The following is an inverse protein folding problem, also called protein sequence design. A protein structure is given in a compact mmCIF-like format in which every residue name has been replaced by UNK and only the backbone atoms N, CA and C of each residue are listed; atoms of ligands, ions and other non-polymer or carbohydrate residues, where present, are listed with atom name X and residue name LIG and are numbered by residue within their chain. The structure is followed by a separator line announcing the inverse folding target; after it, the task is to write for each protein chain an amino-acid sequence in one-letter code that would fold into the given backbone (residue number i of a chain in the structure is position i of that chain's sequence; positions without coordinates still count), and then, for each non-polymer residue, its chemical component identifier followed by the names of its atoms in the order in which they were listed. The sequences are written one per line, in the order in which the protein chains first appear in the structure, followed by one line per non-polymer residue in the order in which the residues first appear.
data_IF_301893535679
#
_entry.id   IF_301893535679
#
_cell.length_a   1.000
_cell.length_b   1.000
_cell.length_c   1.000
_cell.angle_alpha   90.00
_cell.angle_beta   90.00
_cell.angle_gamma   90.00
#
_symmetry.space_group_name_H-M   'P 1'
#
loop_
_entity.id
_entity.type
_entity.pdbx_description
1 polymer ?
#
# COMPACT_ATOMS: atom_id res chain seq x y z
N UNK A 1 -2.71 7.23 -6.50
CA UNK A 1 -2.31 7.11 -5.42
C UNK A 1 -2.06 5.83 -5.63
N UNK A 2 -0.38 5.38 -4.49
CA UNK A 2 -0.69 3.58 -4.17
C UNK A 2 0.20 3.49 -2.61
N UNK A 3 0.05 2.09 -2.64
CA UNK A 3 0.48 1.51 -1.06
C UNK A 3 2.05 1.90 -1.04
N UNK A 4 2.65 2.54 -0.03
CA UNK A 4 4.23 2.46 0.05
C UNK A 4 4.58 1.52 0.93
N UNK A 5 5.31 0.83 1.04
CA UNK A 5 5.82 -0.63 2.08
C UNK A 5 7.33 0.00 2.42
N UNK A 6 7.43 0.16 3.86
CA UNK A 6 8.46 0.08 4.60
C UNK A 6 8.82 -1.16 5.34
N UNK A 7 9.94 -1.47 4.92
CA UNK A 7 10.53 -2.86 5.42
C UNK A 7 11.54 -2.62 6.82
N UNK A 8 11.22 -2.94 7.67
CA UNK A 8 11.94 -2.61 9.37
C UNK A 8 13.00 -3.96 9.29
N UNK A 9 14.41 -4.30 9.80
CA UNK A 9 14.77 -5.39 10.24
C UNK A 9 15.28 -5.06 11.69
N UNK A 10 14.49 -6.35 12.56
CA UNK A 10 14.72 -5.95 14.03
C UNK A 10 15.00 -7.40 14.73
N UNK A 11 16.45 -7.51 14.80
CA UNK A 11 16.94 -8.96 14.84
C UNK A 11 16.66 -10.06 13.78
N UNK A 12 16.49 -11.22 13.97
CA UNK A 12 15.99 -11.84 13.29
C UNK A 12 14.36 -11.79 12.58
N UNK A 13 13.64 -10.58 13.17
CA UNK A 13 12.73 -10.15 12.43
C UNK A 13 12.36 -8.98 11.23
N UNK A 14 11.90 -9.80 10.46
CA UNK A 14 11.02 -8.66 9.28
C UNK A 14 9.38 -8.22 9.80
N UNK A 15 9.56 -6.74 9.24
CA UNK A 15 8.41 -5.79 10.06
C UNK A 15 7.63 -4.96 9.15
N UNK A 16 6.89 -5.29 8.00
CA UNK A 16 6.29 -4.51 7.04
C UNK A 16 5.44 -3.49 7.68
N UNK A 17 5.50 -1.84 7.36
CA UNK A 17 4.78 -1.09 7.14
C UNK A 17 4.00 -0.26 6.41
N UNK A 18 3.00 -0.15 5.84
CA UNK A 18 1.95 0.31 5.65
C UNK A 18 1.73 1.99 5.21
N UNK A 19 1.99 2.61 4.14
CA UNK A 19 1.22 4.17 4.00
C UNK A 19 0.93 4.05 2.91
N UNK A 20 -0.42 4.76 2.87
CA UNK A 20 -1.13 4.92 1.59
C UNK A 20 -0.34 6.95 0.87
N UNK A 21 0.23 6.92 -0.17
CA UNK A 21 1.04 7.76 -0.84
C UNK A 21 -0.11 8.45 -2.12
N UNK A 22 -0.01 10.08 -2.03
CA UNK A 22 -0.40 10.38 -3.13
C UNK A 22 0.42 11.05 -4.16
N UNK A 23 0.68 11.02 -5.33
CA UNK A 23 1.70 11.54 -6.26
C UNK A 23 0.74 12.56 -6.75
N UNK A 24 1.50 14.13 -7.05
CA UNK A 24 1.02 15.17 -7.53
C UNK A 24 2.19 15.60 -8.21
N UNK A 25 1.99 16.37 -9.46
CA UNK A 25 2.95 16.83 -10.51
C UNK A 25 2.62 18.80 -10.27
N UNK A 26 3.79 19.05 -9.41
CA UNK A 26 3.65 20.61 -8.78
C UNK A 26 4.77 21.15 -9.53
N UNK A 27 4.60 22.29 -10.72
CA UNK A 27 5.55 22.91 -11.12
C UNK A 27 6.78 22.04 -12.12
N UNK A 28 5.80 20.96 -12.77
CA UNK A 28 6.86 20.03 -13.61
C UNK A 28 7.71 19.25 -12.76
N UNK A 29 7.75 19.12 -11.72
CA UNK A 29 8.09 18.32 -10.05
C UNK A 29 6.96 17.30 -9.96
N UNK A 30 7.66 16.03 -9.17
CA UNK A 30 7.16 14.94 -9.36
C UNK A 30 6.45 15.30 -7.26
N UNK A 31 5.78 15.55 -6.62
CA UNK A 31 5.69 15.61 -5.46
C UNK A 31 5.18 14.80 -4.68
N UNK A 32 5.43 13.81 -3.87
CA UNK A 32 4.86 12.63 -2.89
C UNK A 32 4.01 13.29 -1.93
N UNK A 33 3.01 13.09 -1.42
CA UNK A 33 2.40 13.32 -0.43
C UNK A 33 1.99 12.10 0.83
N UNK A 34 2.31 11.54 2.12
CA UNK A 34 1.82 10.68 3.14
C UNK A 34 0.39 11.14 3.03
N UNK A 35 -0.95 10.48 3.01
CA UNK A 35 -2.28 10.81 3.49
C UNK A 35 -2.52 10.21 4.36
N UNK A 36 -2.35 9.04 4.28
CA UNK A 36 -2.29 7.79 5.69
C UNK A 36 -1.27 7.16 6.27
N UNK A 37 -1.12 6.84 7.34
CA UNK A 37 -0.18 5.50 7.70
C UNK A 37 -1.21 4.86 8.44
N UNK A 38 -1.05 2.99 7.75
CA UNK A 38 -1.85 2.04 7.90
C UNK A 38 -1.48 0.91 8.54
N UNK A 39 -0.41 1.58 9.30
CA UNK A 39 0.44 0.77 10.33
C UNK A 39 1.40 -0.58 10.03
N UNK A 40 1.17 -1.65 11.14
CA UNK A 40 2.17 -2.76 10.22
C UNK A 40 1.35 -3.56 9.97
N UNK A 41 1.63 -4.27 8.88
CA UNK A 41 1.17 -5.04 7.96
C UNK A 41 1.64 -6.70 7.75
N UNK A 42 1.20 -7.69 7.72
CA UNK A 42 1.66 -9.09 7.19
C UNK A 42 2.37 -9.01 5.57
N UNK A 43 3.33 -9.79 5.30
CA UNK A 43 3.56 -10.06 3.84
C UNK A 43 2.01 -10.35 2.84
N UNK A 44 1.65 -11.72 3.80
CA UNK A 44 0.72 -11.79 2.75
C UNK A 44 -0.54 -10.69 2.63
N UNK A 45 -0.86 -9.71 3.36
CA UNK A 45 -1.64 -8.33 3.21
C UNK A 45 -1.38 -7.92 2.14
N UNK A 46 0.41 -7.44 1.62
CA UNK A 46 0.94 -6.59 0.98
C UNK A 46 0.04 -6.56 -0.34
N UNK A 47 0.18 -7.76 -1.49
CA UNK A 47 -0.82 -7.63 -2.38
C UNK A 47 -2.06 -7.28 -2.44
N UNK A 48 -2.46 -7.58 -1.36
CA UNK A 48 -4.09 -7.05 -1.51
C UNK A 48 -4.02 -5.64 -1.47
N UNK A 49 -3.32 -4.96 -0.49
CA UNK A 49 -3.23 -3.50 -0.24
C UNK A 49 -3.09 -2.66 -1.56
N UNK A 50 -1.91 -3.30 -2.33
CA UNK A 50 -1.65 -2.82 -3.47
C UNK A 50 -2.39 -2.86 -4.33
N UNK A 51 -3.53 -3.83 -4.42
CA UNK A 51 -4.25 -3.84 -5.32
C UNK A 51 -5.73 -3.62 -5.37
N UNK A 52 -6.08 -2.53 -3.99
CA UNK A 52 -7.19 -2.24 -3.47
C UNK A 52 -6.99 -0.69 -3.74
N UNK A 53 -5.29 -0.07 -4.20
CA UNK A 53 -5.15 1.02 -3.90
C UNK A 53 -4.37 1.34 -5.89
N UNK A 54 -4.80 0.28 -6.42
CA UNK A 54 -4.47 0.04 -8.11
C UNK A 54 -5.04 1.21 -8.90
N UNK A 55 -4.43 1.50 -9.88
CA UNK A 55 -4.99 2.43 -11.00
C UNK A 55 -6.01 1.20 -11.92
N UNK A 56 -5.48 0.09 -12.17
CA UNK A 56 -6.86 -0.91 -12.68
C UNK A 56 -7.07 -1.64 -11.45
N UNK A 57 -8.18 -1.51 -10.88
CA UNK A 57 -7.99 -2.42 -9.95
C UNK A 57 -8.42 -3.69 -10.05
N UNK A 58 -8.24 -4.65 -9.41
CA UNK A 58 -8.34 -6.00 -9.46
C UNK A 58 -9.97 -6.10 -9.50
N UNK A 59 -10.88 -7.10 -10.21
CA UNK A 59 -12.42 -7.31 -9.48
C UNK A 59 -11.90 -8.36 -8.54
N UNK A 60 -12.70 -7.82 -7.46
CA UNK A 60 -13.02 -8.78 -6.07
C UNK A 60 -14.04 -10.16 -6.76
N UNK A 61 -13.13 -11.32 -7.00
CA UNK A 61 -13.74 -12.58 -7.47
C UNK A 61 -14.11 -13.29 -6.26
N UNK A 62 -15.22 -13.11 -5.24
CA UNK A 62 -15.44 -13.71 -4.42
C UNK A 62 -16.88 -14.96 -4.72
N UNK A 63 -16.77 -15.71 -4.48
CA UNK A 63 -17.90 -16.66 -4.76
C UNK A 63 -19.12 -15.82 -3.19
N UNK A 64 -20.32 -15.35 -4.38
CA UNK A 64 -21.50 -14.99 -2.47
C UNK A 64 -21.75 -15.91 -1.99
N UNK A 65 -20.66 -16.43 -1.31
CA UNK A 65 -21.25 -17.26 -0.05
C UNK A 65 -22.88 -17.16 0.29
N UNK A 66 -23.66 -17.24 0.23
CA UNK A 66 -25.40 -17.01 0.13
C UNK A 66 -25.64 -17.58 1.93
#
# INVERSE_FOLDING_TARGET
MFIKILTKKFGDKQHYYASLVENKRVNGKVKQTVKAYLGSVTEEQIPYLKAAYAQKKPKLVYDEEE
#
